data_IF_289512358469
#
_entry.id   IF_289512358469
#
_cell.length_a   1.000
_cell.length_b   1.000
_cell.length_c   1.000
_cell.angle_alpha   90.00
_cell.angle_beta   90.00
_cell.angle_gamma   90.00
#
_symmetry.space_group_name_H-M   'P 1'
#
loop_
_entity.id
_entity.type
_entity.pdbx_description
1 polymer ?
#
# COMPACT_ATOMS: atom_id res chain seq x y z
N UNK A 1 -1.04 -13.08 -1.87
CA UNK A 1 -0.02 -13.55 -0.80
C UNK A 1 -1.06 -13.14 1.06
N UNK A 2 -0.92 -14.18 1.74
CA UNK A 2 -1.38 -13.43 3.10
C UNK A 2 -0.58 -12.49 3.83
N UNK A 3 -1.18 -11.00 4.52
CA UNK A 3 -0.64 -9.94 4.52
C UNK A 3 0.34 -10.57 5.84
N UNK A 4 0.11 -11.49 6.54
CA UNK A 4 1.78 -11.69 7.35
C UNK A 4 2.62 -12.64 6.60
N UNK A 5 2.63 -12.67 5.30
CA UNK A 5 3.84 -13.09 4.22
C UNK A 5 4.14 -12.35 3.88
N UNK A 6 3.65 -11.11 3.19
CA UNK A 6 3.76 -9.49 2.78
C UNK A 6 4.64 -8.58 3.93
N UNK A 7 4.75 -9.03 4.97
CA UNK A 7 5.08 -8.39 6.23
C UNK A 7 6.42 -8.87 5.94
N UNK A 8 6.64 -10.48 6.77
CA UNK A 8 7.80 -11.10 6.28
C UNK A 8 8.87 -10.62 5.05
N UNK A 9 8.43 -10.77 4.35
CA UNK A 9 9.02 -10.44 3.30
C UNK A 9 9.49 -8.52 3.29
N UNK A 10 9.45 -7.79 3.97
CA UNK A 10 9.29 -6.26 4.15
C UNK A 10 9.99 -6.37 5.09
N UNK A 11 10.56 -6.97 5.75
CA UNK A 11 11.65 -7.54 7.08
C UNK A 11 12.92 -8.01 6.66
N UNK A 12 13.10 -8.82 5.27
CA UNK A 12 14.03 -8.94 5.14
C UNK A 12 15.04 -7.64 4.66
N UNK A 13 14.24 -6.51 4.32
CA UNK A 13 15.23 -5.58 3.72
C UNK A 13 14.89 -3.85 4.61
N UNK A 14 15.06 -4.68 5.76
CA UNK A 14 15.03 -3.33 7.02
C UNK A 14 16.31 -3.31 6.92
N UNK A 15 16.87 -1.57 7.38
CA UNK A 15 17.75 -0.83 6.95
C UNK A 15 18.23 -0.27 5.60
N UNK A 16 17.11 -0.50 4.37
CA UNK A 16 17.17 -0.27 3.02
C UNK A 16 16.58 0.81 3.38
N UNK A 17 17.33 2.52 3.13
CA UNK A 17 16.24 3.27 2.57
C UNK A 17 15.06 3.42 1.90
N UNK A 18 13.69 4.48 2.99
CA UNK A 18 12.57 4.35 2.56
C UNK A 18 11.87 2.73 2.35
N UNK A 19 12.37 1.82 3.25
CA UNK A 19 11.65 0.78 3.28
C UNK A 19 10.54 0.59 4.54
N UNK A 20 10.68 1.62 5.58
CA UNK A 20 9.90 1.72 6.76
C UNK A 20 8.39 2.29 6.14
N UNK A 21 8.27 2.80 5.42
CA UNK A 21 7.08 4.00 4.77
C UNK A 21 6.69 2.23 3.85
N UNK A 22 6.90 1.32 3.56
CA UNK A 22 6.70 0.33 2.84
C UNK A 22 5.53 -0.83 3.90
N UNK A 23 6.62 -0.94 5.25
CA UNK A 23 6.03 -1.81 6.58
C UNK A 23 4.77 -0.66 7.01
N UNK A 24 5.51 0.47 7.27
CA UNK A 24 3.80 0.93 7.63
C UNK A 24 2.61 1.15 6.73
N UNK A 25 2.81 1.19 5.78
CA UNK A 25 1.71 0.62 4.90
C UNK A 25 0.96 -0.70 5.26
N UNK A 26 1.82 -1.69 5.20
CA UNK A 26 1.41 -3.14 5.69
C UNK A 26 1.04 -3.41 6.96
N UNK A 27 1.22 -2.43 7.78
CA UNK A 27 0.90 -2.66 9.10
C UNK A 27 -0.51 -1.56 9.20
N UNK A 28 -0.33 -0.53 8.34
CA UNK A 28 -1.65 -0.03 8.15
C UNK A 28 -2.79 -0.90 8.20
N UNK A 29 -2.68 -1.76 6.78
CA UNK A 29 -3.62 -2.67 6.30
C UNK A 29 -4.35 -3.74 7.03
N UNK A 30 -2.86 -4.32 7.81
CA UNK A 30 -3.13 -5.36 9.11
C UNK A 30 -4.26 -4.72 9.86
N UNK A 31 -3.92 -3.26 10.44
CA UNK A 31 -4.46 -3.02 11.71
C UNK A 31 -6.03 -2.42 11.29
N UNK A 32 -6.82 -2.12 10.25
CA UNK A 32 -7.79 -1.26 9.58
C UNK A 32 -8.92 -2.50 8.94
N UNK A 33 -8.33 -3.65 9.31
CA UNK A 33 -9.55 -4.67 8.75
C UNK A 33 -9.86 -4.92 7.39
N UNK A 34 -8.49 -4.52 6.67
CA UNK A 34 -8.42 -4.55 4.99
C UNK A 34 -7.48 -5.97 4.49
N UNK A 35 -7.76 -6.53 5.19
CA UNK A 35 -6.65 -8.18 5.21
C UNK A 35 -7.89 -8.50 4.39
N UNK A 36 -9.04 -8.32 4.33
CA UNK A 36 -9.69 -9.66 3.74
C UNK A 36 -10.78 -8.67 2.60
N UNK A 37 -10.51 -7.25 2.64
CA UNK A 37 -10.58 -6.53 1.02
C UNK A 37 -9.59 -5.79 0.08
N UNK A 38 -8.56 -6.23 0.46
CA UNK A 38 -7.31 -5.89 -0.25
C UNK A 38 -6.54 -7.18 -0.52
N UNK A 39 -5.66 -7.25 -1.44
CA UNK A 39 -4.89 -8.12 -1.76
C UNK A 39 -3.32 -7.18 -1.70
N UNK A 40 -2.64 -8.06 -1.13
CA UNK A 40 -1.05 -7.15 -1.36
C UNK A 40 0.26 -8.77 -1.95
N UNK A 41 1.47 -8.05 -2.64
CA UNK A 41 1.95 -8.59 -3.37
C UNK A 41 3.49 -8.12 -3.20
N UNK A 42 4.36 -8.23 -2.99
CA UNK A 42 5.67 -7.82 -2.92
C UNK A 42 6.31 -7.81 -3.79
N UNK A 43 7.47 -6.83 -4.62
CA UNK A 43 7.99 -6.80 -5.60
C UNK A 43 9.14 -5.74 -5.41
N UNK A 44 10.00 -6.23 -6.27
CA UNK A 44 11.33 -5.96 -6.16
C UNK A 44 11.20 -4.41 -6.31
N UNK A 45 10.11 -4.04 -7.61
CA UNK A 45 9.73 -2.38 -7.56
C UNK A 45 8.74 -2.02 -6.33
N UNK A 46 8.74 -2.82 -5.05
CA UNK A 46 7.73 -1.98 -3.75
C UNK A 46 6.49 -3.06 -3.25
N UNK A 47 5.87 -2.64 -2.80
CA UNK A 47 4.30 -2.99 -2.54
C UNK A 47 3.40 -3.07 -3.58
N UNK A 48 2.52 -3.73 -3.48
CA UNK A 48 1.66 -3.44 -4.88
C UNK A 48 -0.17 -4.27 -4.28
N UNK A 49 -0.73 -3.74 -4.60
CA UNK A 49 -2.09 -3.70 -3.80
C UNK A 49 -3.35 -3.51 -4.69
N UNK A 50 -4.16 -4.29 -4.96
CA UNK A 50 -5.42 -4.53 -5.50
C UNK A 50 -6.73 -4.56 -4.33
N UNK A 51 -7.78 -4.36 -4.52
CA UNK A 51 -8.86 -4.93 -4.42
C UNK A 51 -9.37 -6.79 -4.47
N UNK A 52 -9.70 -7.35 -3.17
CA UNK A 52 -10.46 -8.50 -3.19
C UNK A 52 -12.01 -8.72 -3.92
N UNK A 53 -12.36 -9.49 -4.64
CA UNK A 53 -11.88 -10.81 -5.44
C UNK A 53 -10.38 -9.86 -6.11
N UNK A 54 -9.69 -10.82 -6.83
CA UNK A 54 -8.89 -10.37 -7.66
C UNK A 54 -9.40 -10.92 -8.94
N UNK A 55 -9.79 -9.79 -10.12
CA UNK A 55 -9.66 -10.46 -11.41
C UNK A 55 -9.51 -11.27 -11.72
N UNK A 56 -9.47 -12.30 -12.68
CA UNK A 56 -9.48 -13.49 -12.95
C UNK A 56 -8.35 -13.00 -14.38
N UNK A 57 -8.23 -11.95 -15.39
CA UNK A 57 -7.98 -11.33 -16.52
C UNK A 57 -7.55 -10.28 -16.54
N UNK A 58 -6.71 -10.23 -16.83
CA UNK A 58 -5.77 -8.37 -16.95
C UNK A 58 -6.77 -7.82 -18.16
N UNK A 59 -6.05 -6.23 -17.71
CA UNK A 59 -5.43 -5.54 -17.13
C UNK A 59 -6.36 -5.64 -16.01
N UNK A 60 -5.19 -5.98 -14.59
CA UNK A 60 -5.75 -5.37 -13.06
C UNK A 60 -5.66 -4.06 -12.83
N UNK A 61 -6.36 -3.46 -12.46
CA UNK A 61 -5.98 -2.44 -11.48
C UNK A 61 -5.16 -2.34 -10.36
N UNK A 62 -4.24 -1.71 -9.99
CA UNK A 62 -3.31 -1.42 -8.61
C UNK A 62 -2.94 -0.62 -8.26
N UNK A 63 -2.58 -0.27 -6.96
CA UNK A 63 -2.08 1.07 -6.44
C UNK A 63 -0.83 0.41 -6.15
N UNK A 64 0.56 0.52 -6.68
CA UNK A 64 1.96 0.25 -6.26
C UNK A 64 2.46 1.54 -4.67
N UNK A 65 3.41 1.39 -4.02
CA UNK A 65 3.70 1.67 -2.89
C UNK A 65 5.36 1.51 -2.83
N UNK A 66 6.06 2.58 -4.07
CA UNK A 66 7.67 1.77 -3.95
C UNK A 66 8.25 3.00 -3.26
N UNK A 67 9.70 2.69 -2.35
CA UNK A 67 10.70 3.86 -2.43
C UNK A 67 11.23 4.85 -3.35
N UNK A 68 11.07 6.03 -3.31
CA UNK A 68 11.49 7.01 -4.24
C UNK A 68 12.79 6.97 -4.24
N UNK A 69 13.32 5.87 -5.01
CA UNK A 69 14.78 5.35 -5.85
C UNK A 69 15.26 6.40 -6.43
N UNK A 70 16.16 7.13 -6.31
CA UNK A 70 16.62 8.21 -7.16
C UNK A 70 16.71 9.55 -6.87
N UNK A 71 15.96 9.91 -5.96
CA UNK A 71 15.60 11.34 -5.60
C UNK A 71 15.98 11.73 -3.90
N UNK A 72 16.92 12.73 -3.92
CA UNK A 72 17.34 13.10 -2.51
C UNK A 72 16.41 13.20 -1.61
N UNK A 73 16.50 12.45 -0.79
CA UNK A 73 15.33 12.06 0.52
C UNK A 73 14.64 10.67 0.89
N UNK A 74 14.39 10.79 1.93
CA UNK A 74 13.02 9.55 2.52
C UNK A 74 11.92 9.60 1.64
N UNK A 75 11.47 9.39 0.84
CA UNK A 75 10.16 9.72 0.04
C UNK A 75 9.46 8.42 -0.71
N UNK A 76 8.70 8.68 -0.73
CA UNK A 76 7.97 7.61 -0.84
C UNK A 76 6.91 8.06 -2.40
N UNK A 77 7.19 7.03 -3.46
CA UNK A 77 6.15 7.36 -4.88
C UNK A 77 5.12 6.12 -4.53
N UNK A 78 3.66 6.74 -5.10
CA UNK A 78 2.60 6.49 -4.78
C UNK A 78 2.12 6.09 -6.26
N UNK A 79 1.61 4.95 -6.86
CA UNK A 79 1.16 4.78 -8.82
C UNK A 79 -0.04 4.59 -8.41
N UNK A 80 -1.16 4.74 -8.69
CA UNK A 80 -1.85 4.05 -8.85
C UNK A 80 -2.35 3.98 -10.84
N UNK A 81 -2.35 2.47 -11.19
CA UNK A 81 -2.46 1.88 -12.86
C UNK A 81 -3.45 1.59 -13.01
N UNK A 82 -4.10 2.08 -13.59
CA UNK A 82 -5.65 2.29 -14.21
C UNK A 82 -5.88 1.01 -14.85
N UNK A 83 -7.04 0.52 -15.34
CA UNK A 83 -7.34 -0.29 -16.62
C UNK A 83 -7.79 0.48 -17.97
N UNK A 84 -7.88 1.99 -17.56
CA UNK A 84 -8.13 2.86 -18.73
C UNK A 84 -6.88 3.39 -19.14
N UNK A 85 -5.59 3.64 -18.58
CA UNK A 85 -3.96 3.59 -18.96
C UNK A 85 -4.33 4.69 -18.25
N UNK A 86 -5.15 5.24 -17.62
CA UNK A 86 -5.06 6.80 -17.00
C UNK A 86 -4.25 6.80 -15.77
N UNK A 87 -2.93 6.81 -15.13
CA UNK A 87 -2.38 6.00 -14.46
C UNK A 87 -1.80 7.90 -13.27
N UNK A 88 -2.00 7.62 -12.13
CA UNK A 88 -2.59 8.64 -11.15
C UNK A 88 -1.17 8.15 -10.38
N UNK A 89 0.23 8.94 -10.07
CA UNK A 89 1.21 8.98 -9.38
C UNK A 89 1.61 10.61 -8.42
N UNK A 90 2.37 10.39 -7.14
CA UNK A 90 2.67 11.06 -6.54
C UNK A 90 4.05 10.82 -5.75
N UNK A 91 4.78 11.60 -5.77
CA UNK A 91 6.23 11.67 -4.93
C UNK A 91 5.83 12.49 -3.91
N UNK A 92 6.42 11.75 -2.72
CA UNK A 92 6.09 12.39 -1.35
C UNK A 92 7.20 12.03 -0.31
N UNK A 93 7.26 13.27 0.74
CA UNK A 93 7.79 12.59 2.12
C UNK A 93 7.16 10.90 2.14
N UNK A 94 8.27 10.22 2.72
CA UNK A 94 8.08 8.55 3.55
C UNK A 94 6.78 8.80 4.55
N UNK A 95 6.61 10.33 5.47
CA UNK A 95 6.00 10.43 6.73
C UNK A 95 4.67 10.27 6.31
N UNK A 96 4.36 10.70 4.55
CA UNK A 96 3.16 10.93 4.05
C UNK A 96 2.61 9.05 3.22
N UNK A 97 3.34 8.45 3.63
CA UNK A 97 2.75 7.10 3.05
C UNK A 97 1.63 7.10 2.96
N UNK A 98 1.27 6.51 4.59
CA UNK A 98 0.03 5.31 5.09
C UNK A 98 -1.02 6.74 4.56
N UNK A 99 -1.06 7.94 4.94
CA UNK A 99 -2.27 8.94 4.74
C UNK A 99 -2.78 8.80 2.99
N UNK A 100 -1.40 8.73 2.45
CA UNK A 100 -1.95 9.23 0.79
C UNK A 100 -2.18 7.75 0.25
N UNK A 101 -1.32 6.50 0.88
CA UNK A 101 -2.24 5.01 0.52
C UNK A 101 -3.83 5.20 0.95
N UNK A 102 -4.26 5.36 1.55
CA UNK A 102 -5.15 5.56 2.07
C UNK A 102 -6.29 6.82 1.08
N UNK A 103 -5.47 7.43 0.87
CA UNK A 103 -6.07 8.14 -0.34
C UNK A 103 -6.62 7.54 -1.63
N UNK A 104 -5.71 6.72 -2.36
CA UNK A 104 -5.58 6.21 -3.29
C UNK A 104 -6.62 5.05 -2.95
N UNK A 105 -6.48 4.24 -1.98
CA UNK A 105 -7.44 3.38 -2.01
C UNK A 105 -8.94 3.74 -1.63
N UNK A 106 -9.38 4.98 -1.59
CA UNK A 106 -9.84 5.05 -1.11
C UNK A 106 -10.80 5.68 -2.46
N UNK A 107 -10.15 6.80 -3.05
CA UNK A 107 -10.57 7.38 -4.24
C UNK A 107 -10.55 6.39 -5.54
N UNK A 108 -9.74 5.12 -6.03
CA UNK A 108 -9.90 4.72 -6.75
C UNK A 108 -10.74 3.04 -6.77
N UNK A 109 -10.72 2.34 -5.40
CA UNK A 109 -11.11 1.42 -4.77
C UNK A 109 -12.33 1.43 -4.15
N UNK A 110 -12.50 2.55 -3.56
CA UNK A 110 -14.01 3.10 -2.45
C UNK A 110 -13.53 2.08 -1.35
N UNK A 111 -12.94 2.09 -1.04
CA UNK A 111 -12.25 1.30 0.04
C UNK A 111 -11.85 1.47 1.64
N UNK A 112 -12.36 2.38 2.54
CA UNK A 112 -12.19 2.81 3.56
C UNK A 112 -11.23 2.32 4.75
N UNK A 113 -10.81 2.57 5.60
CA UNK A 113 -10.28 1.97 6.69
C UNK A 113 -10.81 1.24 7.22
N UNK A 114 -11.58 0.40 8.22
CA UNK A 114 -11.81 0.38 9.43
C UNK A 114 -11.26 0.29 10.53
N UNK A 115 -10.78 0.66 11.41
CA UNK A 115 -10.20 0.75 12.37
C UNK A 115 -10.80 -0.14 13.43
N UNK A 116 -10.65 -1.39 14.37
CA UNK A 116 -11.31 -1.60 15.35
C UNK A 116 -11.46 -0.61 16.42
N UNK A 117 -12.61 -0.02 16.73
CA UNK A 117 -13.32 0.71 17.59
C UNK A 117 -12.51 0.68 18.58
N UNK A 118 -11.64 1.74 19.16
CA UNK A 118 -11.20 1.94 20.40
C UNK A 118 -12.40 2.03 21.04
N UNK A 119 -12.88 0.61 21.77
CA UNK A 119 -14.03 1.18 22.38
C UNK A 119 -13.94 2.13 23.61
N UNK A 120 -14.84 3.46 23.52
CA UNK A 120 -14.60 4.42 24.50
C UNK A 120 -15.41 3.54 25.65
N UNK A 121 -14.37 3.54 26.56
CA UNK A 121 -14.72 3.16 27.73
C UNK A 121 -15.52 4.04 28.28
N UNK A 122 -16.69 4.33 28.46
CA UNK A 122 -17.91 5.00 28.85
C UNK A 122 -17.70 5.23 30.29
#
# INVERSE_FOLDING_TARGET
>A
MAWDEVAGRARDFEGCPGIHALVDVIDSVRDCKARERLAGVWTLNGLVVTPLPIPDKPPIQHVIVSPGWGRTGDAVLIEHRAISGHDDRILRPSTEAVPLFWRFVIEKFGIAPVRPDRLLVT
#
